data_IF_283440565873
#
_entry.id   IF_283440565873
#
_cell.length_a   1.000
_cell.length_b   1.000
_cell.length_c   1.000
_cell.angle_alpha   90.00
_cell.angle_beta   90.00
_cell.angle_gamma   90.00
#
_symmetry.space_group_name_H-M   'P 1'
#
loop_
_entity.id
_entity.type
_entity.pdbx_description
1 polymer ?
#
# COMPACT_ATOMS: atom_id res chain seq x y z
N UNK A 1 1.34 -3.72 -20.06
CA UNK A 1 2.26 -3.47 -19.20
C UNK A 1 2.96 -2.47 -18.22
N UNK A 2 2.26 -3.23 -16.90
CA UNK A 2 2.18 -2.50 -15.37
C UNK A 2 3.91 -2.06 -15.38
N UNK A 3 4.25 -0.93 -15.79
CA UNK A 3 5.82 -0.53 -15.75
C UNK A 3 5.65 0.53 -14.47
N UNK A 4 6.22 -0.66 -13.45
CA UNK A 4 6.54 -0.10 -11.87
C UNK A 4 8.19 0.02 -11.88
N UNK A 5 8.11 1.33 -12.02
CA UNK A 5 9.87 1.57 -11.85
C UNK A 5 10.03 1.97 -10.36
N UNK A 6 10.59 1.61 -9.58
CA UNK A 6 11.29 2.07 -8.55
C UNK A 6 10.03 1.79 -7.28
N UNK A 7 9.96 0.46 -6.51
CA UNK A 7 8.83 0.55 -5.79
C UNK A 7 10.04 0.23 -4.70
N UNK A 8 9.32 0.40 -2.88
CA UNK A 8 10.01 -0.10 -2.27
C UNK A 8 9.82 -0.94 -1.59
N UNK A 9 10.75 -2.05 -1.03
CA UNK A 9 10.02 -3.13 -0.12
C UNK A 9 10.18 -3.05 1.26
N UNK A 10 9.51 -3.36 1.84
CA UNK A 10 9.53 -3.58 3.42
C UNK A 10 8.81 -4.98 3.94
N UNK A 11 9.37 -5.29 5.20
CA UNK A 11 9.48 -6.44 5.59
C UNK A 11 8.62 -6.19 7.09
N UNK A 12 7.37 -7.01 7.14
CA UNK A 12 6.45 -7.31 8.14
C UNK A 12 6.61 -8.56 8.33
N UNK A 13 6.75 -9.15 9.56
CA UNK A 13 6.96 -10.60 10.11
C UNK A 13 7.06 -11.09 8.12
N UNK A 14 6.41 -12.18 8.13
CA UNK A 14 6.39 -12.97 6.68
C UNK A 14 6.31 -12.36 5.12
N UNK A 15 5.22 -11.34 5.61
CA UNK A 15 4.88 -10.64 4.69
C UNK A 15 5.60 -9.40 4.13
N UNK A 16 5.39 -9.52 2.68
CA UNK A 16 6.12 -7.92 1.80
C UNK A 16 5.35 -6.86 1.85
N UNK A 17 5.76 -5.64 1.78
CA UNK A 17 4.68 -4.24 1.94
C UNK A 17 5.76 -3.70 0.47
N UNK A 18 5.23 -3.41 -0.65
CA UNK A 18 5.88 -2.76 -1.96
C UNK A 18 4.60 -1.69 -1.44
N UNK A 19 5.83 -0.56 -1.53
CA UNK A 19 5.33 1.32 -2.42
C UNK A 19 5.65 1.39 -3.45
N UNK A 20 5.29 1.75 -4.15
CA UNK A 20 5.27 2.07 -5.77
C UNK A 20 4.61 3.31 -5.82
N UNK A 21 5.01 4.14 -6.91
CA UNK A 21 4.00 5.40 -7.72
C UNK A 21 4.06 4.65 -9.35
N UNK A 22 2.35 4.36 -9.51
CA UNK A 22 1.79 4.38 -10.31
C UNK A 22 1.32 5.14 -11.32
N UNK A 23 1.43 4.68 -12.91
CA UNK A 23 0.66 5.64 -13.63
C UNK A 23 -0.26 4.53 -14.69
N UNK A 24 -0.91 4.36 -13.79
CA UNK A 24 -2.44 4.36 -15.09
C UNK A 24 -2.79 5.06 -16.18
N UNK A 25 -3.51 4.63 -17.51
CA UNK A 25 -3.74 5.56 -17.92
C UNK A 25 -4.48 7.22 -18.02
N UNK A 26 -4.97 7.47 -16.97
CA UNK A 26 -5.92 8.01 -16.60
C UNK A 26 -5.59 8.69 -15.21
N UNK A 27 -4.94 7.90 -14.28
CA UNK A 27 -5.05 8.37 -12.89
C UNK A 27 -3.49 8.02 -12.21
N UNK A 28 -3.11 8.96 -11.59
CA UNK A 28 -1.43 8.37 -10.98
C UNK A 28 -1.29 8.62 -9.40
N UNK A 29 -0.13 8.16 -8.74
CA UNK A 29 -0.34 8.33 -7.49
C UNK A 29 0.42 7.02 -7.05
N UNK A 30 0.59 7.43 -5.37
CA UNK A 30 1.02 6.18 -4.60
C UNK A 30 -0.02 5.05 -4.67
N UNK A 31 0.79 3.91 -4.86
CA UNK A 31 0.02 3.01 -4.39
C UNK A 31 1.00 1.64 -3.62
N UNK A 32 0.34 0.63 -2.41
CA UNK A 32 0.67 0.25 -1.34
C UNK A 32 0.19 -1.29 -1.52
N UNK A 33 0.68 -2.21 -1.92
CA UNK A 33 0.48 -3.61 -2.00
C UNK A 33 0.93 -4.02 -0.67
N UNK A 34 0.15 -5.57 -0.08
CA UNK A 34 0.70 -6.19 0.78
C UNK A 34 0.84 -7.30 0.46
N UNK A 35 1.99 -8.27 0.15
CA UNK A 35 1.69 -9.82 -0.39
C UNK A 35 2.03 -10.63 0.66
N UNK A 36 1.86 -11.98 0.53
CA UNK A 36 2.08 -13.07 0.84
C UNK A 36 3.67 -13.76 0.93
N UNK A 37 4.06 -14.60 1.80
CA UNK A 37 5.61 -15.56 1.03
C UNK A 37 5.17 -15.67 -0.44
N UNK A 38 3.81 -16.26 -0.39
CA UNK A 38 3.80 -17.53 -1.63
C UNK A 38 3.63 -16.42 -2.85
N UNK A 39 3.81 -15.42 -3.04
CA UNK A 39 3.41 -14.02 -4.47
C UNK A 39 2.01 -13.58 -4.24
N UNK A 40 1.07 -13.92 -3.34
CA UNK A 40 -0.25 -13.39 -3.66
C UNK A 40 -0.22 -12.32 -3.34
N UNK A 41 -1.27 -11.08 -3.56
CA UNK A 41 -1.25 -10.11 -3.14
C UNK A 41 -2.65 -10.30 -2.21
N UNK A 42 -2.83 -9.65 -1.11
CA UNK A 42 -3.33 -9.52 0.20
C UNK A 42 -4.03 -8.26 0.22
N UNK A 43 -3.59 -7.14 -0.01
CA UNK A 43 -4.11 -5.48 0.42
C UNK A 43 -3.76 -4.59 -1.06
N UNK A 44 -4.23 -4.14 -1.43
CA UNK A 44 -3.84 -3.19 -2.24
C UNK A 44 -4.64 -1.81 -2.16
N UNK A 45 -3.86 -0.90 -1.44
CA UNK A 45 -4.15 0.26 -1.30
C UNK A 45 -4.09 1.26 -2.63
N UNK A 46 -4.55 1.66 -3.71
CA UNK A 46 -4.69 2.64 -4.77
C UNK A 46 -4.78 4.34 -4.09
N UNK A 47 -3.71 5.21 -4.29
CA UNK A 47 -3.67 6.36 -3.37
C UNK A 47 -3.80 7.29 -4.61
N UNK A 48 -4.83 7.01 -5.44
CA UNK A 48 -5.16 7.93 -6.30
C UNK A 48 -5.73 8.90 -6.54
N UNK A 49 -5.54 10.17 -7.03
CA UNK A 49 -6.80 11.59 -7.38
C UNK A 49 -7.14 11.89 -5.85
N UNK A 50 -8.12 12.12 -5.69
CA UNK A 50 -9.16 11.93 -4.27
C UNK A 50 -10.10 11.22 -3.83
N UNK A 51 -10.08 9.96 -4.27
CA UNK A 51 -10.97 8.95 -3.70
C UNK A 51 -10.23 7.45 -3.92
N UNK A 52 -9.17 7.46 -2.92
CA UNK A 52 -8.30 6.06 -2.58
C UNK A 52 -9.04 5.01 -2.40
N UNK A 53 -8.79 3.55 -3.17
CA UNK A 53 -9.62 2.17 -2.78
C UNK A 53 -8.35 1.74 -2.19
N UNK A 54 -8.97 0.70 -1.02
CA UNK A 54 -8.51 -0.55 -0.59
C UNK A 54 -9.06 -1.79 -1.31
N UNK A 55 -8.53 -2.69 -2.12
CA UNK A 55 -8.91 -3.84 -2.63
C UNK A 55 -8.30 -4.72 -1.49
N UNK A 56 -9.11 -5.40 -1.50
CA UNK A 56 -8.57 -6.82 -0.23
C UNK A 56 -8.93 -8.64 -1.21
N UNK A 57 -7.84 -8.98 -1.00
CA UNK A 57 -7.61 -9.97 -2.09
C UNK A 57 -7.43 -11.14 -1.24
N UNK A 58 -8.05 -12.72 -1.86
CA UNK A 58 -7.67 -13.00 -2.66
C UNK A 58 -9.32 -12.93 -3.61
N UNK A 59 -10.42 -12.58 -2.89
CA UNK A 59 -11.57 -12.34 -2.84
C UNK A 59 -12.30 -11.35 -3.93
N UNK A 60 -11.59 -10.56 -3.77
CA UNK A 60 -11.67 -9.16 -3.92
C UNK A 60 -13.41 -8.64 -4.15
N UNK A 61 -13.58 -9.26 -2.96
CA UNK A 61 -14.65 -9.30 -2.01
C UNK A 61 -15.31 -7.51 -1.47
N UNK A 62 -14.05 -7.49 -0.92
CA UNK A 62 -14.38 -6.09 -0.09
C UNK A 62 -13.37 -5.03 -0.86
N UNK A 63 -14.02 -3.84 -2.28
CA UNK A 63 -13.18 -2.66 -2.30
C UNK A 63 -13.81 -1.58 -1.46
N UNK A 64 -13.30 -1.16 -0.88
CA UNK A 64 -13.52 0.28 0.20
C UNK A 64 -13.06 1.12 -0.39
N UNK A 65 -13.59 2.42 -0.85
CA UNK A 65 -13.61 3.87 -1.78
C UNK A 65 -14.19 4.92 -0.56
N UNK A 66 -13.13 5.67 -0.46
CA UNK A 66 -13.31 7.12 0.23
C UNK A 66 -13.04 8.26 -0.32
N UNK A 67 -14.09 9.48 -0.07
CA UNK A 67 -13.66 10.59 -0.64
C UNK A 67 -12.98 11.22 0.59
N UNK A 68 -11.26 11.87 0.17
CA UNK A 68 -10.53 12.23 1.33
C UNK A 68 -9.66 13.41 0.61
N UNK A 69 -9.22 14.02 1.75
CA UNK A 69 -8.28 15.17 1.34
C UNK A 69 -7.11 14.55 1.07
N UNK A 70 -6.65 13.48 1.71
CA UNK A 70 -5.27 12.92 1.44
C UNK A 70 -5.31 11.30 0.86
N UNK A 71 -5.46 11.13 -0.36
CA UNK A 71 -5.35 9.44 -0.28
C UNK A 71 -4.19 8.91 0.43
N UNK A 72 -3.25 9.24 0.53
CA UNK A 72 -1.89 8.71 1.53
C UNK A 72 -2.30 8.35 2.42
N UNK A 73 -2.67 9.26 3.50
CA UNK A 73 -2.87 9.61 4.80
C UNK A 73 -3.16 8.74 4.88
N UNK A 74 -4.91 8.67 4.22
CA UNK A 74 -5.43 7.57 5.08
C UNK A 74 -5.18 6.15 4.78
N UNK A 75 -4.37 5.82 3.57
CA UNK A 75 -3.81 4.77 3.59
C UNK A 75 -3.06 4.24 4.70
N UNK A 76 -2.29 5.14 4.91
CA UNK A 76 -1.16 5.06 6.02
C UNK A 76 -1.73 4.85 7.57
N UNK A 77 -3.25 5.72 7.57
CA UNK A 77 -4.06 5.22 8.89
C UNK A 77 -4.74 3.85 8.62
N UNK A 78 -4.98 3.45 7.69
CA UNK A 78 -5.25 1.90 7.57
C UNK A 78 -4.95 0.83 8.03
N UNK A 79 -3.46 1.34 7.68
CA UNK A 79 -2.23 0.25 7.71
C UNK A 79 -1.82 0.44 9.37
N UNK A 80 -1.38 1.80 10.08
CA UNK A 80 -1.74 1.89 11.24
C UNK A 80 -2.99 0.98 12.31
N UNK A 81 -4.04 1.70 11.85
CA UNK A 81 -5.33 1.12 12.87
C UNK A 81 -6.02 -0.34 12.82
N UNK A 82 -6.07 -0.98 11.30
CA UNK A 82 -6.72 -1.52 10.68
C UNK A 82 -5.97 -2.85 10.03
N UNK A 83 -4.63 -2.89 9.84
CA UNK A 83 -4.24 -3.79 9.04
C UNK A 83 -4.10 -5.30 9.33
N UNK A 84 -4.03 -5.73 10.36
CA UNK A 84 -4.32 -7.21 11.18
C UNK A 84 -6.33 -7.55 10.90
N UNK A 85 -6.90 -6.50 11.23
CA UNK A 85 -8.38 -6.83 10.39
C UNK A 85 -8.43 -7.38 8.86
N UNK A 86 -7.61 -6.43 7.98
CA UNK A 86 -7.83 -6.27 6.79
C UNK A 86 -6.96 -7.50 6.30
N UNK A 87 -5.37 -8.41 6.69
CA UNK A 87 -5.12 -8.89 6.83
C UNK A 87 -5.73 -10.47 7.03
N UNK A 88 -7.05 -10.60 8.16
CA UNK A 88 -7.77 -11.20 8.42
C UNK A 88 -8.80 -11.51 7.57
N UNK A 89 -9.27 -10.59 6.44
CA UNK A 89 -10.12 -10.50 5.94
C UNK A 89 -9.57 -11.16 4.65
N UNK A 90 -8.36 -11.10 4.62
CA UNK A 90 -7.52 -11.58 3.25
C UNK A 90 -7.39 -13.08 3.29
N UNK A 91 -7.69 -13.31 4.55
CA UNK A 91 -7.63 -14.96 5.04
C UNK A 91 -5.81 -15.37 5.68
N UNK A 92 -5.43 -14.25 6.03
CA UNK A 92 -4.05 -14.41 6.49
C UNK A 92 -4.28 -13.99 8.24
N UNK A 93 -4.22 -14.90 8.79
CA UNK A 93 -4.12 -15.45 10.26
C UNK A 93 -3.13 -15.33 11.46
N UNK A 94 -1.62 -15.64 10.29
CA UNK A 94 -0.71 -15.63 11.44
C UNK A 94 -0.16 -14.53 11.89
N UNK A 95 0.15 -14.07 13.28
CA UNK A 95 0.15 -13.32 14.03
C UNK A 95 1.08 -12.30 13.84
N UNK A 96 0.55 -11.39 13.83
CA UNK A 96 1.54 -10.11 13.27
C UNK A 96 2.21 -9.67 14.51
N UNK A 97 3.12 -9.45 15.54
CA UNK A 97 3.42 -8.79 16.49
C UNK A 97 3.54 -7.01 16.49
N UNK A 98 2.92 -6.19 17.33
CA UNK A 98 2.50 -5.40 17.48
C UNK A 98 3.75 -4.36 16.75
N UNK A 99 4.84 -4.69 17.45
CA UNK A 99 5.83 -3.77 16.97
C UNK A 99 6.52 -3.90 15.84
N UNK A 100 6.76 -5.14 15.10
CA UNK A 100 6.60 -5.13 13.41
C UNK A 100 5.65 -4.16 12.95
N UNK A 101 4.64 -4.33 13.42
CA UNK A 101 3.16 -3.79 12.67
C UNK A 101 3.74 -1.77 12.97
N UNK A 102 4.16 -1.78 14.14
CA UNK A 102 4.73 0.09 14.33
C UNK A 102 5.35 0.24 12.79
N UNK A 103 6.81 -0.56 13.02
CA UNK A 103 8.18 -0.54 12.42
C UNK A 103 7.96 -0.34 10.58
N UNK A 104 7.23 -1.47 10.49
CA UNK A 104 6.78 -1.76 8.93
C UNK A 104 6.01 -0.27 8.13
N UNK A 105 4.87 0.39 9.26
CA UNK A 105 4.60 1.52 9.18
C UNK A 105 5.56 2.73 8.97
N UNK A 106 6.13 3.01 9.57
CA UNK A 106 7.18 3.96 9.75
C UNK A 106 7.91 3.99 8.62
N UNK A 107 8.42 2.54 8.33
CA UNK A 107 8.93 2.54 7.25
C UNK A 107 8.21 2.76 6.06
N UNK A 108 7.45 2.54 5.81
CA UNK A 108 6.51 3.03 4.34
C UNK A 108 5.90 4.17 4.59
N UNK A 109 6.12 4.96 5.69
CA UNK A 109 5.56 6.27 5.50
C UNK A 109 6.80 7.36 4.56
N UNK A 110 7.72 6.79 5.50
CA UNK A 110 9.08 6.50 4.74
C UNK A 110 9.44 6.72 3.25
N UNK A 111 8.98 5.28 2.63
CA UNK A 111 9.48 4.57 1.38
C UNK A 111 8.25 5.90 0.40
N UNK A 112 7.37 5.85 1.19
CA UNK A 112 6.19 7.03 0.70
C UNK A 112 6.97 8.27 -0.21
N UNK A 113 7.22 9.00 1.27
CA UNK A 113 7.90 10.40 0.44
C UNK A 113 9.35 10.30 -0.23
N UNK A 114 10.17 9.06 -0.36
CA UNK A 114 11.10 8.90 -1.17
C UNK A 114 10.07 8.58 -2.18
N UNK A 115 9.61 7.82 -2.84
CA UNK A 115 8.86 7.69 -4.39
C UNK A 115 8.13 8.90 -4.49
N UNK A 116 7.55 9.53 -3.80
CA UNK A 116 7.27 11.12 -4.16
C UNK A 116 8.00 11.97 -4.80
N UNK A 117 8.82 12.28 -3.97
CA UNK A 117 10.12 13.13 -3.88
C UNK A 117 10.97 12.73 -5.69
N UNK A 118 11.15 11.27 -6.31
CA UNK A 118 11.53 10.61 -6.93
C UNK A 118 10.72 10.86 -7.94
N UNK A 119 9.24 11.20 -8.21
CA UNK A 119 8.68 11.25 -9.03
C UNK A 119 8.61 12.85 -9.24
N UNK A 120 8.71 13.70 -8.55
CA UNK A 120 8.79 15.31 -8.47
C UNK A 120 9.88 15.49 -9.28
N UNK A 121 11.12 15.22 -9.31
CA UNK A 121 12.18 14.99 -9.70
C UNK A 121 12.10 14.25 -11.25
N UNK A 122 11.68 13.19 -11.43
CA UNK A 122 11.91 13.09 -12.71
C UNK A 122 10.73 13.79 -13.99
N UNK A 123 10.15 14.65 -13.23
CA UNK A 123 9.11 15.42 -14.30
C UNK A 123 9.73 16.44 -13.94
N UNK A 124 10.89 17.46 -13.80
CA UNK A 124 11.61 18.65 -14.06
C UNK A 124 12.53 18.26 -14.85
N UNK A 125 12.77 16.89 -14.83
CA UNK A 125 14.60 16.67 -16.16
C UNK A 125 13.69 16.65 -17.25
#
# INVERSE_FOLDING_TARGET
METTRDGSVIRLGGLRIVVAYEYPEDDEGVSIKVFHPDGSCLLHFTCFGSNPTLIVLPSNEVEITESVRCPVTWAVEQLERNLVRWLSFAGYHDGIPPKEIETATKETKAAIAEVSQRTELAATG
#
